data_IF_078304325692
#
_entry.id   IF_078304325692
#
_cell.length_a   1.000
_cell.length_b   1.000
_cell.length_c   1.000
_cell.angle_alpha   90.00
_cell.angle_beta   90.00
_cell.angle_gamma   90.00
#
_symmetry.space_group_name_H-M   'P 1'
#
loop_
_entity.id
_entity.type
_entity.pdbx_description
1 polymer ?
#
# COMPACT_ATOMS: atom_id res chain seq x y z
N UNK A 1 -2.79 6.73 3.12
CA UNK A 1 -2.88 6.21 4.44
C UNK A 1 -3.41 4.81 2.96
N UNK A 2 -3.32 3.59 3.26
CA UNK A 2 -4.43 2.79 1.87
C UNK A 2 -4.72 1.65 3.66
N UNK A 3 -5.89 1.51 3.54
CA UNK A 3 -6.85 0.89 4.32
C UNK A 3 -8.20 0.97 4.06
N UNK A 4 -9.43 -0.15 4.80
CA UNK A 4 -10.49 0.07 4.64
C UNK A 4 -11.41 1.21 5.15
N UNK A 5 -11.81 2.01 3.83
CA UNK A 5 -12.50 2.99 4.38
C UNK A 5 -13.39 3.88 5.34
N UNK A 6 -14.20 2.72 5.94
CA UNK A 6 -14.86 2.32 7.13
C UNK A 6 -13.99 2.91 8.43
N UNK A 7 -12.87 2.70 8.59
CA UNK A 7 -12.11 3.13 9.55
C UNK A 7 -11.34 4.20 9.29
N UNK A 8 -10.22 4.09 7.99
CA UNK A 8 -9.52 4.33 7.44
C UNK A 8 -9.62 6.37 7.37
N UNK A 9 -10.89 6.81 6.87
CA UNK A 9 -11.62 8.12 7.01
C UNK A 9 -11.71 8.73 8.02
N UNK A 10 -11.46 7.99 9.38
CA UNK A 10 -11.34 8.90 10.38
C UNK A 10 -9.80 9.61 10.17
N UNK A 11 -8.98 8.92 9.72
CA UNK A 11 -7.74 9.99 9.76
C UNK A 11 -7.58 11.11 9.05
N UNK A 12 -8.51 11.34 8.30
CA UNK A 12 -8.77 12.62 7.05
C UNK A 12 -9.21 13.02 8.09
N UNK A 13 -10.42 12.46 8.88
CA UNK A 13 -11.22 14.01 9.40
C UNK A 13 -10.56 14.29 10.82
N UNK A 14 -9.58 13.22 11.48
CA UNK A 14 -8.81 13.90 12.21
C UNK A 14 -6.96 14.80 12.12
N UNK A 15 -7.73 15.01 10.57
CA UNK A 15 -6.32 15.66 9.82
C UNK A 15 -5.19 14.84 9.80
N UNK A 16 -4.75 13.35 10.23
CA UNK A 16 -3.52 12.82 10.26
C UNK A 16 -3.03 12.06 9.30
N UNK A 17 -4.14 12.09 7.98
CA UNK A 17 -3.70 11.88 6.72
C UNK A 17 -3.55 12.69 5.26
N UNK A 18 -3.25 12.75 4.72
CA UNK A 18 -3.35 13.74 3.58
C UNK A 18 -4.21 12.73 2.60
N UNK A 19 -4.16 11.93 2.41
CA UNK A 19 -5.45 11.17 1.79
C UNK A 19 -5.78 9.63 1.83
N UNK A 20 -6.34 9.03 1.77
CA UNK A 20 -7.48 7.68 2.07
C UNK A 20 -7.36 7.32 1.29
N UNK A 21 -7.18 5.84 0.41
CA UNK A 21 -7.39 5.18 -0.47
C UNK A 21 -7.90 3.66 -0.08
N UNK A 22 -8.66 3.22 -0.84
CA UNK A 22 -9.47 1.61 -0.71
C UNK A 22 -8.33 0.48 -0.56
N UNK A 23 -7.96 -0.11 0.14
CA UNK A 23 -7.19 -1.28 0.22
C UNK A 23 -7.06 -2.71 -0.99
N UNK A 24 -9.08 -2.19 -0.96
CA UNK A 24 -9.26 -3.25 -1.65
C UNK A 24 -9.91 -2.90 -3.40
N UNK A 25 -9.25 -1.32 -3.09
CA UNK A 25 -9.35 -1.52 -5.38
C UNK A 25 -8.61 -2.27 -5.69
N UNK A 26 -9.55 -2.41 -7.05
CA UNK A 26 -9.53 -3.13 -8.08
C UNK A 26 -7.93 -3.34 -8.78
N UNK A 27 -7.24 -2.13 -8.58
CA UNK A 27 -6.06 -1.99 -9.42
C UNK A 27 -5.34 -2.58 -8.47
N UNK A 28 -5.29 -2.23 -6.76
CA UNK A 28 -4.34 -2.91 -6.06
C UNK A 28 -4.34 -4.20 -5.83
N UNK A 29 -5.31 -5.37 -6.43
CA UNK A 29 -5.71 -6.71 -6.11
C UNK A 29 -4.60 -7.17 -6.64
N UNK A 30 -3.59 -6.93 -8.00
CA UNK A 30 -2.67 -7.60 -8.13
C UNK A 30 -1.52 -7.10 -7.91
N UNK A 31 -1.14 -6.59 -7.01
CA UNK A 31 -0.12 -6.20 -5.76
C UNK A 31 -0.40 -7.48 -4.32
N UNK A 32 -1.46 -8.26 -4.38
CA UNK A 32 -1.31 -9.12 -3.88
C UNK A 32 -1.08 -10.64 -4.22
N UNK A 33 -0.75 -10.63 -5.59
CA UNK A 33 -0.76 -11.77 -6.14
C UNK A 33 0.68 -11.41 -7.12
N UNK A 34 1.56 -13.22 -6.52
CA UNK A 34 3.09 -13.57 -6.78
C UNK A 34 3.42 -12.53 -8.23
N UNK A 35 4.01 -11.42 -8.41
CA UNK A 35 4.47 -11.30 -9.59
C UNK A 35 3.72 -9.71 -10.44
N UNK A 36 2.43 -9.58 -9.23
CA UNK A 36 1.22 -8.97 -10.34
C UNK A 36 1.83 -6.90 -9.98
N UNK A 37 2.74 -7.20 -9.73
CA UNK A 37 3.20 -5.41 -9.97
C UNK A 37 3.02 -4.60 -11.63
N UNK A 38 1.81 -5.25 -12.06
CA UNK A 38 1.42 -4.71 -13.08
C UNK A 38 0.33 -3.22 -13.29
N UNK A 39 -0.40 -3.00 -12.57
CA UNK A 39 -1.28 -1.91 -12.83
C UNK A 39 -0.42 -0.12 -12.62
N UNK A 40 -0.47 0.10 -13.60
CA UNK A 40 0.45 1.61 -13.60
C UNK A 40 0.30 2.52 -12.89
N UNK A 41 -1.13 2.97 -12.39
CA UNK A 41 -1.42 3.68 -11.27
C UNK A 41 -0.79 3.67 -10.19
N UNK A 42 -1.23 2.42 -9.90
CA UNK A 42 -0.54 1.65 -8.46
C UNK A 42 0.71 2.08 -8.10
N UNK A 43 1.32 1.57 -9.67
CA UNK A 43 3.14 1.28 -9.72
C UNK A 43 3.61 2.81 -9.38
N UNK A 44 2.96 4.19 -10.28
CA UNK A 44 3.30 5.10 -10.07
C UNK A 44 3.34 5.71 -8.89
N UNK A 45 1.87 5.39 -8.14
CA UNK A 45 1.67 5.90 -6.61
C UNK A 45 2.94 4.93 -5.42
N UNK A 46 3.26 4.30 -5.39
CA UNK A 46 4.48 3.12 -4.98
C UNK A 46 5.40 4.39 -5.02
N UNK A 47 5.72 4.45 -6.01
CA UNK A 47 6.51 4.97 -6.70
C UNK A 47 7.58 6.43 -6.19
N UNK A 48 6.18 7.47 -5.70
CA UNK A 48 6.10 8.45 -5.13
C UNK A 48 6.71 8.43 -3.70
N UNK A 49 6.76 7.33 -3.19
CA UNK A 49 6.93 7.06 -1.88
C UNK A 49 8.39 7.06 -1.32
N UNK A 50 8.92 7.64 -0.72
CA UNK A 50 10.69 7.10 -0.13
C UNK A 50 10.32 5.99 1.00
N UNK A 51 9.54 6.22 1.57
CA UNK A 51 9.19 5.19 3.12
C UNK A 51 7.87 4.69 2.85
N UNK A 52 7.30 3.33 3.05
CA UNK A 52 6.67 2.56 3.03
C UNK A 52 6.22 1.75 4.00
N UNK A 53 5.37 1.95 4.85
CA UNK A 53 4.86 1.29 6.17
C UNK A 53 3.76 0.48 6.30
N UNK A 54 4.19 -1.14 6.40
CA UNK A 54 3.05 -1.48 6.56
C UNK A 54 2.99 -2.73 7.71
N UNK A 55 1.49 -2.42 7.91
CA UNK A 55 0.75 -3.33 9.47
C UNK A 55 -0.25 -4.75 8.13
N UNK A 56 -0.08 -4.99 7.26
CA UNK A 56 -0.68 -5.99 6.74
C UNK A 56 0.31 -7.47 7.21
N UNK A 57 -0.72 -8.19 7.16
CA UNK A 57 -0.13 -9.95 7.56
C UNK A 57 0.33 -10.30 5.78
N UNK A 58 1.68 -9.83 5.50
CA UNK A 58 2.18 -10.67 4.36
C UNK A 58 3.16 -11.74 4.72
N UNK A 59 2.01 -12.67 4.91
CA UNK A 59 3.52 -14.22 5.41
C UNK A 59 4.42 -14.82 4.61
N UNK A 60 4.04 -14.80 2.88
CA UNK A 60 4.73 -14.69 1.63
C UNK A 60 5.43 -13.94 1.32
N UNK A 61 5.69 -12.42 1.93
CA UNK A 61 6.14 -10.88 1.13
C UNK A 61 5.64 -10.59 0.17
N UNK A 62 4.62 -11.28 -0.92
CA UNK A 62 4.16 -10.65 -1.60
C UNK A 62 4.09 -9.02 -2.32
N UNK A 63 2.91 -8.78 -1.52
CA UNK A 63 2.77 -7.28 -1.35
C UNK A 63 3.95 -6.81 -1.13
N UNK A 64 5.03 -7.10 -0.14
CA UNK A 64 6.08 -6.45 0.12
C UNK A 64 6.93 -6.15 -1.26
N UNK A 65 6.84 -7.48 -1.89
CA UNK A 65 8.27 -7.45 -2.95
C UNK A 65 7.59 -6.78 -4.32
N UNK A 66 6.51 -6.91 -4.31
CA UNK A 66 5.69 -5.97 -5.12
C UNK A 66 5.70 -4.24 -5.25
N UNK A 67 5.47 -3.72 -3.98
CA UNK A 67 5.60 -2.45 -3.66
C UNK A 67 7.05 -1.75 -3.77
N UNK A 68 7.99 -3.01 -3.29
CA UNK A 68 9.67 -2.75 -3.43
C UNK A 68 9.89 -2.27 -5.10
N UNK A 69 9.01 -3.66 -5.89
CA UNK A 69 9.79 -3.12 -7.19
C UNK A 69 9.18 -1.81 -7.78
N UNK A 70 8.47 -0.82 -6.90
CA UNK A 70 7.94 0.10 -7.66
C UNK A 70 8.64 2.21 -7.27
N UNK A 71 10.22 0.91 -6.67
CA UNK A 71 10.83 2.06 -6.27
C UNK A 71 10.70 2.74 -5.14
N UNK A 72 9.85 2.70 -4.43
CA UNK A 72 9.90 3.08 -2.97
C UNK A 72 11.49 2.94 -2.46
N UNK A 73 12.57 3.64 -1.96
CA UNK A 73 13.78 3.34 -0.97
C UNK A 73 14.08 2.09 0.23
N UNK A 74 12.48 2.69 1.17
CA UNK A 74 12.31 1.79 2.23
C UNK A 74 10.72 0.75 2.65
N UNK A 75 10.64 -0.33 2.53
CA UNK A 75 9.64 -0.98 2.92
C UNK A 75 9.52 -1.45 4.15
N UNK A 76 8.82 -1.65 5.13
CA UNK A 76 8.88 -1.32 6.90
C UNK A 76 7.60 -2.09 6.65
N UNK A 77 8.02 -3.79 7.40
CA UNK A 77 6.48 -4.77 7.68
C UNK A 77 6.89 -4.27 9.09
N UNK A 78 5.58 -3.50 9.62
CA UNK A 78 5.35 -3.35 11.30
C UNK A 78 4.80 -4.40 11.78
N UNK A 79 4.71 -4.66 13.12
CA UNK A 79 3.94 -5.56 13.37
C UNK A 79 2.85 -5.58 13.56
N UNK A 80 1.44 -6.82 13.09
CA UNK A 80 0.33 -7.03 12.48
C UNK A 80 -0.07 -6.92 14.25
#
# INVERSE_FOLDING_TARGET
>A
VLGYPRVASLALTGNLAKAVHAIESPGLASFFARGGSFDLEWHEFFGQFTIVISYLFDPDGIFETNVKSCGPRQFIAAQH
#
